data_IF_318466007241
#
_entry.id   IF_318466007241
#
_cell.length_a   1.000
_cell.length_b   1.000
_cell.length_c   1.000
_cell.angle_alpha   90.00
_cell.angle_beta   90.00
_cell.angle_gamma   90.00
#
_symmetry.space_group_name_H-M   'P 1'
#
loop_
_entity.id
_entity.type
_entity.pdbx_description
1 polymer ?
#
# COMPACT_ATOMS: atom_id res chain seq x y z
N UNK A 1 -80.12 -11.54 -34.46
CA UNK A 1 -80.99 -12.46 -33.67
C UNK A 1 -80.27 -13.76 -32.66
N UNK A 2 -80.21 -13.53 -31.55
CA UNK A 2 -80.82 -14.50 -30.48
C UNK A 2 -80.05 -15.68 -30.24
N UNK A 3 -79.71 -15.43 -29.36
CA UNK A 3 -79.81 -16.40 -27.96
C UNK A 3 -78.50 -17.10 -26.96
N UNK A 4 -78.00 -16.16 -25.92
CA UNK A 4 -77.72 -17.13 -24.79
C UNK A 4 -77.93 -18.75 -24.87
N UNK A 5 -76.89 -19.22 -24.20
CA UNK A 5 -77.21 -20.03 -22.60
C UNK A 5 -75.49 -20.29 -21.71
N UNK A 6 -75.34 -20.01 -20.68
CA UNK A 6 -74.71 -20.77 -19.78
C UNK A 6 -74.93 -21.97 -19.33
N UNK A 7 -74.57 -22.91 -18.77
CA UNK A 7 -73.99 -22.93 -17.43
C UNK A 7 -73.28 -23.04 -17.04
N UNK A 8 -73.04 -23.37 -15.03
CA UNK A 8 -72.05 -23.30 -14.06
C UNK A 8 -71.65 -25.25 -14.27
N UNK A 9 -70.37 -25.28 -13.61
CA UNK A 9 -69.82 -26.33 -13.28
C UNK A 9 -68.75 -26.26 -12.49
N UNK A 10 -68.37 -25.73 -11.12
CA UNK A 10 -67.81 -25.92 -10.02
C UNK A 10 -66.83 -27.62 -10.10
N UNK A 11 -65.30 -27.63 -10.35
CA UNK A 11 -65.14 -28.68 -9.61
C UNK A 11 -63.48 -27.99 -8.91
N UNK A 12 -63.35 -28.45 -7.76
CA UNK A 12 -62.38 -28.49 -7.03
C UNK A 12 -61.39 -29.01 -7.35
N UNK A 13 -60.27 -28.61 -7.02
CA UNK A 13 -58.85 -29.54 -8.29
C UNK A 13 -57.52 -28.70 -7.22
N UNK A 14 -56.85 -29.54 -6.16
CA UNK A 14 -56.02 -29.25 -5.59
C UNK A 14 -54.91 -28.71 -6.45
N UNK A 15 -53.79 -27.69 -5.14
CA UNK A 15 -53.17 -26.86 -5.69
C UNK A 15 -52.37 -27.78 -4.67
N UNK A 16 -51.21 -28.58 -5.26
CA UNK A 16 -49.63 -28.85 -5.05
C UNK A 16 -48.90 -27.49 -5.10
N UNK A 17 -48.45 -26.97 -3.97
CA UNK A 17 -47.54 -26.19 -3.81
C UNK A 17 -46.16 -26.71 -4.37
N UNK A 18 -45.33 -26.27 -5.17
CA UNK A 18 -44.36 -27.08 -5.27
C UNK A 18 -43.24 -25.80 -4.78
N UNK A 19 -42.90 -25.59 -3.59
CA UNK A 19 -41.70 -24.74 -3.04
C UNK A 19 -40.62 -25.14 -4.03
N UNK A 20 -40.61 -23.88 -5.09
CA UNK A 20 -38.89 -23.72 -5.67
C UNK A 20 -37.87 -22.86 -4.46
N UNK A 21 -37.17 -23.28 -3.53
CA UNK A 21 -35.98 -23.09 -2.81
C UNK A 21 -34.95 -22.70 -3.88
N UNK A 22 -34.97 -21.25 -3.71
CA UNK A 22 -34.12 -20.80 -4.65
C UNK A 22 -32.70 -20.43 -3.60
N UNK A 23 -31.83 -20.91 -3.94
CA UNK A 23 -30.65 -20.80 -3.51
C UNK A 23 -29.76 -19.62 -4.23
N UNK A 24 -30.31 -18.41 -3.34
CA UNK A 24 -29.58 -17.35 -3.41
C UNK A 24 -28.13 -17.27 -2.91
N UNK A 25 -27.41 -17.87 -4.30
CA UNK A 25 -25.64 -17.97 -3.72
C UNK A 25 -25.59 -16.63 -3.81
N UNK A 26 -25.21 -15.63 -2.66
CA UNK A 26 -24.63 -14.88 -2.51
C UNK A 26 -22.86 -14.79 -3.16
N UNK A 27 -22.87 -14.76 -4.95
CA UNK A 27 -21.58 -14.49 -5.40
C UNK A 27 -21.83 -12.70 -5.42
N UNK A 28 -21.26 -12.36 -4.46
CA UNK A 28 -21.09 -10.83 -4.01
C UNK A 28 -19.26 -10.49 -5.09
N UNK A 29 -19.85 -10.24 -6.32
CA UNK A 29 -18.88 -9.83 -6.64
C UNK A 29 -18.20 -8.57 -5.97
N UNK A 30 -16.61 -8.54 -5.92
CA UNK A 30 -15.96 -7.34 -5.41
C UNK A 30 -16.46 -5.84 -6.14
N UNK A 31 -17.11 -4.66 -5.31
CA UNK A 31 -17.05 -3.54 -5.90
C UNK A 31 -15.84 -2.76 -6.92
N UNK A 32 -16.84 -2.27 -7.76
CA UNK A 32 -15.33 -1.42 -8.55
C UNK A 32 -14.98 -0.68 -7.93
N UNK A 33 -15.26 -0.20 -6.97
CA UNK A 33 -14.52 1.02 -6.50
C UNK A 33 -13.91 0.71 -4.97
N UNK A 34 -13.22 1.04 -4.47
CA UNK A 34 -12.23 0.66 -2.98
C UNK A 34 -12.35 1.94 -2.36
N UNK A 35 -12.45 1.63 -0.84
CA UNK A 35 -11.87 2.67 0.31
C UNK A 35 -11.47 2.11 1.25
N UNK A 36 -10.16 2.21 1.84
CA UNK A 36 -9.79 1.85 3.38
C UNK A 36 -10.86 2.63 4.57
N UNK A 37 -11.64 3.80 4.42
CA UNK A 37 -12.29 3.80 5.22
C UNK A 37 -13.40 3.03 5.34
N UNK A 38 -13.75 3.14 7.31
CA UNK A 38 -14.30 2.16 7.49
C UNK A 38 -15.67 1.57 6.97
N UNK A 39 -16.77 2.69 6.52
CA UNK A 39 -17.74 2.64 6.49
C UNK A 39 -18.59 2.05 5.24
N UNK A 40 -17.91 1.85 3.95
CA UNK A 40 -18.14 1.07 2.59
C UNK A 40 -17.52 0.02 2.38
N UNK A 41 -16.71 -0.60 2.87
CA UNK A 41 -15.63 -1.93 1.97
C UNK A 41 -16.33 -3.55 2.27
N UNK A 42 -16.92 -3.55 0.91
CA UNK A 42 -17.08 -5.08 0.85
C UNK A 42 -15.71 -6.32 0.84
N UNK A 43 -14.18 -4.69 0.43
CA UNK A 43 -13.20 -5.87 1.16
C UNK A 43 -13.11 -6.73 2.41
N UNK A 44 -12.83 -7.83 2.10
CA UNK A 44 -12.20 -8.84 3.03
C UNK A 44 -11.67 -8.15 4.21
N UNK A 45 -12.15 -7.56 5.48
CA UNK A 45 -11.31 -7.10 5.96
C UNK A 45 -11.23 -8.08 7.33
N UNK A 46 -10.42 -8.42 7.95
CA UNK A 46 -9.86 -9.51 9.21
C UNK A 46 -9.00 -8.63 10.62
N UNK A 47 -9.50 -8.80 11.50
CA UNK A 47 -9.17 -8.21 12.78
C UNK A 47 -7.76 -8.47 12.94
N UNK A 48 -6.78 -7.77 13.02
CA UNK A 48 -5.21 -8.01 13.74
C UNK A 48 -5.06 -7.01 14.96
N UNK A 49 -3.66 -7.35 15.42
CA UNK A 49 -3.23 -7.10 16.18
C UNK A 49 -1.45 -6.59 16.06
N UNK A 50 -1.02 -5.42 16.11
CA UNK A 50 0.53 -5.48 16.02
C UNK A 50 0.62 -4.69 17.35
N UNK A 51 1.38 -5.78 18.09
CA UNK A 51 1.51 -5.26 20.02
C UNK A 51 0.41 -4.37 20.65
N UNK A 52 0.23 -3.02 20.99
CA UNK A 52 -0.85 -3.02 21.75
C UNK A 52 -2.21 -2.45 20.42
N UNK A 53 -1.77 -1.99 19.50
CA UNK A 53 -2.38 -1.32 18.03
C UNK A 53 -3.32 -2.10 17.41
N UNK A 54 -4.68 -2.09 17.43
CA UNK A 54 -5.76 -2.63 16.63
C UNK A 54 -5.26 -2.50 15.17
N UNK A 55 -5.72 -3.43 14.51
CA UNK A 55 -5.48 -2.98 13.06
C UNK A 55 -6.61 -4.03 12.37
N UNK A 56 -7.00 -3.76 11.35
CA UNK A 56 -7.74 -4.63 9.91
C UNK A 56 -6.87 -4.56 8.88
N UNK A 57 -6.41 -6.16 8.40
CA UNK A 57 -5.88 -6.28 7.45
C UNK A 57 -7.29 -6.25 6.08
N UNK A 58 -6.80 -5.34 4.88
CA UNK A 58 -8.19 -5.13 4.01
C UNK A 58 -7.32 -6.06 2.88
N UNK A 59 -7.71 -7.17 2.20
CA UNK A 59 -7.65 -7.45 0.89
C UNK A 59 -9.14 -7.28 -0.05
N UNK A 60 -8.60 -6.80 -1.32
CA UNK A 60 -9.45 -6.23 -2.27
C UNK A 60 -8.83 -6.46 -3.88
N UNK A 61 -9.10 -6.88 -4.56
CA UNK A 61 -9.29 -7.44 -5.72
C UNK A 61 -10.00 -7.33 -6.61
N UNK A 62 -10.16 -6.53 -7.99
CA UNK A 62 -10.90 -6.56 -9.05
C UNK A 62 -10.27 -6.55 -10.74
N UNK A 63 -10.76 -6.77 -11.48
CA UNK A 63 -10.48 -6.61 -12.73
C UNK A 63 -11.52 -5.73 -13.31
N UNK A 64 -11.05 -4.63 -14.06
CA UNK A 64 -11.81 -3.63 -14.83
C UNK A 64 -13.77 -4.37 -15.10
N UNK A 65 -14.34 -3.80 -14.52
CA UNK A 65 -16.09 -4.21 -14.75
C UNK A 65 -16.14 -4.15 -16.36
N UNK A 66 -17.11 -5.45 -16.63
CA UNK A 66 -17.49 -5.47 -18.09
C UNK A 66 -16.37 -5.85 -19.11
N UNK A 67 -15.09 -6.28 -18.35
CA UNK A 67 -14.16 -6.56 -18.83
C UNK A 67 -14.35 -8.44 -19.20
N UNK A 68 -13.51 -8.69 -20.20
CA UNK A 68 -13.64 -10.15 -20.45
C UNK A 68 -12.17 -10.49 -21.17
N UNK A 69 -11.69 -11.84 -20.75
CA UNK A 69 -10.38 -12.04 -21.27
C UNK A 69 -9.34 -11.49 -20.36
N UNK A 70 -8.34 -10.47 -21.29
CA UNK A 70 -7.00 -9.89 -20.60
C UNK A 70 -7.25 -8.63 -19.98
N UNK A 71 -8.11 -8.44 -18.90
CA UNK A 71 -8.83 -7.28 -18.27
C UNK A 71 -7.62 -6.56 -17.37
N UNK A 72 -7.58 -5.30 -17.25
CA UNK A 72 -7.07 -4.51 -16.24
C UNK A 72 -7.68 -4.98 -15.47
N UNK A 73 -6.31 -4.82 -14.07
CA UNK A 73 -6.26 -5.68 -12.94
C UNK A 73 -5.68 -4.35 -11.43
N UNK A 74 -6.86 -4.28 -10.03
CA UNK A 74 -6.21 -3.52 -9.22
C UNK A 74 -6.57 -4.65 -8.45
N UNK A 75 -5.16 -4.89 -7.19
CA UNK A 75 -4.94 -5.40 -6.30
C UNK A 75 -4.43 -4.62 -4.99
N UNK A 76 -5.33 -4.84 -3.94
CA UNK A 76 -5.04 -4.11 -2.67
C UNK A 76 -5.15 -5.24 -1.71
N UNK A 77 -3.75 -5.26 -0.62
CA UNK A 77 -3.20 -5.72 0.20
C UNK A 77 -2.71 -4.35 1.66
N UNK A 78 -3.52 -4.05 2.56
CA UNK A 78 -3.26 -3.18 3.38
C UNK A 78 -3.89 -3.12 4.53
N UNK A 79 -3.53 -2.21 5.23
CA UNK A 79 -4.13 -2.05 6.70
C UNK A 79 -5.20 -0.83 7.03
N UNK A 80 -5.84 -0.94 7.44
CA UNK A 80 -6.67 0.12 8.07
C UNK A 80 -6.35 -0.13 9.66
N UNK A 81 -6.51 0.98 10.61
CA UNK A 81 -6.64 1.61 12.02
C UNK A 81 -7.27 1.81 12.34
N UNK A 82 -8.38 1.00 13.10
CA UNK A 82 -10.19 1.75 13.33
C UNK A 82 -10.06 1.95 14.52
N UNK A 83 -9.03 2.32 15.52
CA UNK A 83 -9.04 3.39 16.54
C UNK A 83 -8.36 4.48 15.95
N UNK A 84 -7.59 5.04 14.93
CA UNK A 84 -7.00 6.18 14.15
C UNK A 84 -7.43 6.27 13.04
N UNK A 85 -8.89 6.49 12.63
CA UNK A 85 -9.36 7.00 11.24
C UNK A 85 -8.79 7.66 10.11
N UNK A 86 -8.16 8.87 11.01
CA UNK A 86 -7.02 9.92 10.33
C UNK A 86 -6.10 9.23 9.60
N UNK A 87 -5.37 7.63 10.47
CA UNK A 87 -4.32 7.13 10.21
C UNK A 87 -4.45 6.59 8.64
N UNK A 88 -5.89 5.83 8.94
CA UNK A 88 -6.41 5.27 7.36
C UNK A 88 -6.68 5.92 6.62
N UNK A 89 -7.03 7.21 6.68
CA UNK A 89 -7.30 8.20 5.44
C UNK A 89 -5.95 8.47 5.25
N UNK A 90 -5.34 8.76 5.89
CA UNK A 90 -3.54 9.15 5.73
C UNK A 90 -3.05 8.02 4.62
N UNK A 91 -2.85 6.64 5.17
CA UNK A 91 -2.72 5.45 4.11
C UNK A 91 -3.06 5.46 2.66
N UNK A 92 -4.93 5.76 2.60
CA UNK A 92 -5.61 5.65 1.12
C UNK A 92 -5.08 6.93 0.59
N UNK A 93 -4.63 8.19 1.20
CA UNK A 93 -4.15 9.26 0.22
C UNK A 93 -2.76 8.75 -0.12
N UNK A 94 -1.88 8.59 0.25
CA UNK A 94 -0.17 8.59 0.24
C UNK A 94 -0.33 7.05 -0.98
N UNK A 95 -0.82 6.32 -0.39
CA UNK A 95 -0.51 4.83 -1.57
C UNK A 95 -1.45 5.83 -2.85
N UNK A 96 -2.86 6.52 -2.59
CA UNK A 96 -2.93 7.44 -4.22
C UNK A 96 -1.96 7.97 -4.94
N UNK A 97 -1.53 8.70 -3.93
CA UNK A 97 -0.15 10.04 -4.49
C UNK A 97 0.87 9.51 -5.01
N UNK A 98 1.42 7.82 -4.28
CA UNK A 98 2.95 7.14 -5.19
C UNK A 98 2.07 6.69 -6.27
N UNK A 99 0.92 6.80 -7.17
CA UNK A 99 0.66 6.57 -8.03
C UNK A 99 1.22 7.33 -9.58
N UNK A 100 1.17 8.70 -8.39
CA UNK A 100 1.95 9.94 -9.69
C UNK A 100 2.71 9.78 -10.51
N UNK A 101 3.82 9.24 -10.68
CA UNK A 101 4.85 8.92 -11.01
C UNK A 101 5.52 9.04 -12.40
N UNK A 102 4.56 9.15 -13.32
CA UNK A 102 4.32 9.66 -14.74
C UNK A 102 3.54 11.00 -14.85
N UNK A 103 4.73 11.95 -15.19
CA UNK A 103 4.51 13.33 -15.69
C UNK A 103 3.33 14.05 -16.53
N UNK A 104 3.54 12.26 -17.59
CA UNK A 104 2.37 12.69 -18.91
C UNK A 104 1.31 12.30 -18.37
N UNK A 105 0.56 11.60 -17.08
CA UNK A 105 -0.32 11.03 -16.82
C UNK A 105 -0.17 11.97 -16.14
N UNK A 106 -2.40 12.26 -15.54
CA UNK A 106 -3.27 12.76 -14.68
C UNK A 106 -2.58 12.48 -13.29
N UNK A 107 -2.67 13.43 -12.16
CA UNK A 107 -1.95 12.51 -11.03
C UNK A 107 -1.33 13.98 -10.21
N UNK A 108 -1.05 13.97 -9.47
CA UNK A 108 -1.54 12.77 -7.71
C UNK A 108 -2.71 12.71 -7.92
N UNK A 109 -3.22 11.74 -7.11
CA UNK A 109 -4.67 11.14 -6.73
C UNK A 109 -4.81 11.48 -5.58
N UNK A 110 -5.76 11.98 -4.65
CA UNK A 110 -6.16 12.15 -3.21
C UNK A 110 -6.43 10.55 -2.84
N UNK A 111 -7.39 10.00 -2.99
CA UNK A 111 -7.58 8.80 -3.04
C UNK A 111 -7.63 7.57 -3.51
N UNK A 112 -7.54 6.47 -3.32
CA UNK A 112 -7.44 5.37 -4.15
C UNK A 112 -8.91 4.91 -4.70
N UNK A 113 -9.70 5.09 -4.09
CA UNK A 113 -11.26 5.44 -5.08
C UNK A 113 -11.45 6.62 -5.83
N UNK A 114 -10.46 7.37 -6.27
CA UNK A 114 -10.04 8.60 -7.31
C UNK A 114 -9.38 7.82 -8.39
N UNK A 115 -8.36 7.22 -7.68
CA UNK A 115 -7.27 6.54 -8.79
C UNK A 115 -8.17 5.66 -9.58
N UNK A 116 -9.06 4.68 -8.77
CA UNK A 116 -9.60 3.49 -9.53
C UNK A 116 -10.41 3.99 -10.90
N UNK A 117 -11.14 5.04 -9.97
CA UNK A 117 -11.94 5.66 -10.96
C UNK A 117 -11.17 5.80 -12.38
N UNK A 118 -10.02 6.39 -12.38
CA UNK A 118 -9.26 7.14 -13.42
C UNK A 118 -8.72 5.89 -13.95
N UNK A 119 -8.27 4.76 -13.02
CA UNK A 119 -7.26 3.46 -13.99
C UNK A 119 -8.68 2.83 -14.86
N UNK A 120 -10.02 2.30 -14.30
CA UNK A 120 -10.82 1.68 -15.07
C UNK A 120 -11.18 2.62 -16.60
N UNK A 121 -11.05 4.09 -16.47
CA UNK A 121 -11.37 4.47 -17.54
C UNK A 121 -10.30 4.37 -18.56
N UNK A 122 -8.95 4.30 -18.30
CA UNK A 122 -7.74 4.83 -18.63
C UNK A 122 -7.03 3.46 -19.60
N UNK A 123 -6.91 2.55 -18.52
CA UNK A 123 -6.32 1.32 -18.39
C UNK A 123 -6.53 0.24 -19.71
N UNK A 124 -5.50 -0.12 -20.35
CA UNK A 124 -5.19 -1.15 -21.55
C UNK A 124 -5.74 -2.74 -20.71
N UNK A 125 -5.97 -3.26 -22.00
CA UNK A 125 -5.72 -4.84 -21.48
C UNK A 125 -4.36 -5.07 -21.33
N UNK A 126 -4.56 -6.14 -19.95
CA UNK A 126 -3.17 -6.44 -18.91
C UNK A 126 -2.31 -5.23 -18.21
N UNK A 127 -3.39 -4.11 -18.00
CA UNK A 127 -2.57 -3.05 -17.17
C UNK A 127 -2.89 -3.45 -15.67
N UNK A 128 -1.74 -3.45 -14.83
CA UNK A 128 -2.20 -3.83 -13.14
C UNK A 128 -1.98 -2.57 -12.10
N UNK A 129 -2.56 -2.69 -11.34
CA UNK A 129 -1.70 -2.13 -10.01
C UNK A 129 -1.91 -2.25 -8.91
N UNK A 130 -1.02 -2.21 -8.26
CA UNK A 130 -1.03 -3.41 -6.78
C UNK A 130 -0.13 -2.31 -5.70
N UNK A 131 -1.52 -2.15 -4.74
CA UNK A 131 -1.29 -1.47 -3.41
C UNK A 131 -1.05 -2.59 -2.16
N UNK A 132 0.02 -2.06 -1.89
CA UNK A 132 0.33 -2.76 -0.18
C UNK A 132 0.56 -1.85 1.17
N UNK A 133 -0.43 -1.81 2.28
CA UNK A 133 0.29 -1.13 3.28
C UNK A 133 0.43 -1.81 4.53
N UNK A 134 1.65 -1.79 5.37
CA UNK A 134 1.57 -3.07 6.15
C UNK A 134 2.65 -1.96 7.40
N UNK A 135 2.29 -2.80 9.09
CA UNK A 135 3.30 -1.83 10.05
C UNK A 135 4.68 -2.53 9.71
N UNK A 136 5.51 -1.72 9.55
CA UNK A 136 6.41 -2.05 9.66
C UNK A 136 7.54 -2.75 11.23
N UNK A 137 6.92 -1.49 12.41
CA UNK A 137 7.36 -1.89 13.57
C UNK A 137 6.46 -0.71 14.54
N UNK A 138 6.51 -1.06 15.42
CA UNK A 138 6.50 -0.20 16.63
C UNK A 138 7.37 0.14 17.97
N UNK A 139 8.09 1.51 17.82
CA UNK A 139 8.69 2.19 18.84
C UNK A 139 8.23 2.99 19.88
N UNK A 140 7.92 2.42 21.05
CA UNK A 140 7.16 3.91 22.01
C UNK A 140 6.61 4.43 21.52
N UNK A 141 6.22 5.12 21.20
CA UNK A 141 4.54 6.30 20.58
C UNK A 141 4.53 6.44 18.92
N UNK A 142 5.79 5.48 18.42
CA UNK A 142 5.82 6.00 16.91
C UNK A 142 5.28 4.17 16.32
N UNK A 143 4.74 4.55 15.57
CA UNK A 143 4.16 3.22 14.61
C UNK A 143 4.65 3.84 12.96
N UNK A 144 5.68 2.94 12.28
CA UNK A 144 6.13 3.38 11.20
C UNK A 144 5.47 1.82 10.35
N UNK A 145 4.94 2.82 9.21
CA UNK A 145 4.08 1.99 8.49
C UNK A 145 4.62 1.74 6.98
N UNK A 146 5.12 0.75 6.17
CA UNK A 146 5.80 0.50 4.41
C UNK A 146 4.26 0.85 4.16
N UNK A 147 4.72 1.42 2.91
CA UNK A 147 3.68 1.76 1.95
C UNK A 147 4.35 1.51 0.46
N UNK A 148 4.05 0.47 -0.50
CA UNK A 148 3.80 -0.05 -1.63
C UNK A 148 3.23 0.23 -2.64
N UNK A 149 3.44 0.77 -3.88
CA UNK A 149 2.95 0.55 -4.98
C UNK A 149 3.72 -0.09 -5.84
N UNK A 150 3.31 -0.90 -7.44
CA UNK A 150 3.97 -1.27 -7.97
C UNK A 150 2.37 -1.32 -9.30
N UNK A 151 3.05 -0.48 -10.34
CA UNK A 151 2.30 -0.25 -11.40
C UNK A 151 2.83 -0.94 -12.66
N UNK A 152 2.15 -2.01 -13.45
CA UNK A 152 2.60 -2.53 -14.30
C UNK A 152 1.28 -2.32 -15.92
N UNK A 153 2.52 -1.35 -16.47
CA UNK A 153 1.54 -1.15 -18.00
C UNK A 153 1.90 -1.65 -19.13
N UNK A 154 0.96 -2.00 -20.12
CA UNK A 154 1.19 -2.78 -21.11
C UNK A 154 2.42 -2.10 -22.31
N UNK A 155 3.08 -2.68 -21.83
CA UNK A 155 3.90 -2.18 -23.07
C UNK A 155 5.55 -2.23 -22.36
N UNK A 156 5.55 -1.81 -20.86
CA UNK A 156 6.52 -1.54 -20.57
C UNK A 156 7.03 -3.16 -20.04
N UNK A 157 8.46 -2.92 -20.24
CA UNK A 157 9.65 -3.60 -20.01
C UNK A 157 9.85 -4.37 -18.36
N UNK A 158 9.03 -3.84 -17.30
CA UNK A 158 8.80 -3.89 -15.93
C UNK A 158 7.73 -3.17 -15.36
N UNK A 159 7.15 -3.31 -14.01
CA UNK A 159 6.63 -2.71 -13.46
C UNK A 159 7.35 -1.62 -12.51
N UNK A 160 6.87 -0.61 -11.95
CA UNK A 160 6.88 0.75 -11.71
C UNK A 160 6.63 0.82 -10.29
N UNK A 161 7.58 0.58 -9.31
CA UNK A 161 7.52 0.37 -8.52
C UNK A 161 7.84 1.81 -7.22
N UNK A 162 6.91 1.91 -6.23
CA UNK A 162 7.82 2.93 -5.65
C UNK A 162 7.50 2.75 -4.07
N UNK A 163 8.37 2.83 -2.84
CA UNK A 163 8.17 2.58 -1.62
C UNK A 163 8.53 3.91 -0.65
N UNK A 164 7.40 3.81 0.11
CA UNK A 164 7.44 5.30 1.52
C UNK A 164 7.18 4.55 2.87
N UNK A 165 7.66 5.02 4.09
CA UNK A 165 7.27 5.11 5.12
C UNK A 165 6.71 6.12 5.95
N UNK A 166 5.87 5.73 7.06
CA UNK A 166 5.40 6.88 7.11
C UNK A 166 5.56 6.40 8.89
N UNK A 167 6.19 7.26 9.88
CA UNK A 167 6.16 7.47 11.12
C UNK A 167 5.28 8.54 12.18
N UNK A 168 4.11 7.50 12.30
CA UNK A 168 3.15 7.77 13.24
C UNK A 168 3.54 8.17 14.32
N UNK A 169 3.11 9.25 14.55
CA UNK A 169 3.33 9.58 16.31
C UNK A 169 1.66 9.85 17.13
N UNK A 170 1.26 8.66 17.80
CA UNK A 170 0.11 8.17 18.06
C UNK A 170 -0.18 9.36 19.36
N UNK A 171 0.78 9.92 20.01
CA UNK A 171 -0.18 10.93 21.34
C UNK A 171 -0.07 12.49 20.24
N UNK A 172 0.42 12.83 19.74
CA UNK A 172 0.23 13.67 18.38
C UNK A 172 -0.36 13.37 17.48
N UNK A 173 -0.89 12.64 16.84
CA UNK A 173 -1.86 12.16 15.99
C UNK A 173 -1.22 13.03 14.67
N UNK A 174 0.19 12.46 14.14
CA UNK A 174 0.24 13.02 13.19
C UNK A 174 1.57 12.22 12.69
N UNK A 175 1.77 12.66 11.43
CA UNK A 175 3.63 11.96 11.11
C UNK A 175 4.58 12.80 11.07
N UNK A 176 5.69 12.33 12.10
CA UNK A 176 7.06 12.30 12.22
C UNK A 176 7.77 12.74 10.90
N UNK A 177 8.62 13.93 10.32
CA UNK A 177 9.66 14.00 9.30
C UNK A 177 11.10 13.60 9.86
N UNK A 178 11.78 13.10 9.26
CA UNK A 178 13.16 13.05 9.30
C UNK A 178 14.22 14.12 10.31
N UNK A 179 13.59 15.12 9.88
CA UNK A 179 14.15 16.61 10.82
C UNK A 179 13.79 16.33 12.03
N UNK A 180 12.20 16.10 12.15
CA UNK A 180 11.77 16.03 13.61
C UNK A 180 11.89 15.00 14.48
N UNK A 181 12.55 13.93 14.08
CA UNK A 181 13.29 12.88 14.90
C UNK A 181 15.09 12.97 15.23
N UNK A 182 15.38 13.99 14.41
CA UNK A 182 16.67 14.57 14.41
C UNK A 182 16.65 15.67 15.52
N UNK A 183 17.97 15.37 16.28
CA UNK A 183 18.01 16.97 17.30
C UNK A 183 18.99 18.07 16.10
N UNK A 184 18.26 18.81 16.33
CA UNK A 184 18.15 20.09 16.05
C UNK A 184 20.14 20.24 14.98
N UNK A 185 20.11 20.44 14.04
CA UNK A 185 21.53 20.54 13.45
C UNK A 185 22.50 19.28 13.24
N UNK A 186 21.47 18.18 13.17
CA UNK A 186 22.54 16.78 13.03
C UNK A 186 22.23 16.00 11.84
N UNK A 187 21.38 17.05 10.72
CA UNK A 187 21.43 16.12 9.88
C UNK A 187 22.37 15.63 8.94
N UNK A 188 23.65 17.18 8.81
CA UNK A 188 25.18 16.08 8.29
C UNK A 188 25.46 14.94 8.78
N UNK A 189 25.47 14.52 10.17
CA UNK A 189 25.66 12.91 10.95
C UNK A 189 24.73 11.99 10.53
N UNK A 190 23.42 12.68 10.32
CA UNK A 190 22.80 11.30 9.93
C UNK A 190 23.00 11.10 8.28
N UNK A 191 23.37 11.91 7.45
CA UNK A 191 23.81 11.45 6.30
C UNK A 191 24.96 10.56 6.30
N UNK A 192 25.95 11.22 7.08
CA UNK A 192 27.21 10.38 7.59
C UNK A 192 26.79 8.87 8.06
N UNK A 193 26.26 8.62 8.57
CA UNK A 193 25.52 7.09 9.39
C UNK A 193 24.83 6.65 8.36
N UNK A 194 24.34 7.12 7.43
CA UNK A 194 23.52 6.59 6.17
C UNK A 194 24.62 6.24 5.01
N UNK A 195 25.79 6.88 4.50
CA UNK A 195 26.69 6.75 3.98
C UNK A 195 27.51 5.31 4.49
N UNK A 196 27.86 4.87 5.78
CA UNK A 196 28.39 4.01 6.47
C UNK A 196 27.60 3.25 6.12
N UNK A 197 26.16 2.95 5.97
CA UNK A 197 25.16 2.11 6.09
C UNK A 197 25.24 1.69 4.56
N UNK A 198 25.07 2.46 3.49
CA UNK A 198 25.64 2.21 2.29
C UNK A 198 26.85 1.49 1.66
N UNK A 199 27.75 1.88 2.04
CA UNK A 199 28.83 1.13 2.25
C UNK A 199 29.09 -0.27 2.80
N UNK A 200 28.22 -0.44 3.52
CA UNK A 200 28.34 -1.47 4.06
C UNK A 200 27.61 -2.55 3.54
N UNK A 201 26.10 -2.29 2.68
CA UNK A 201 25.57 -2.86 2.06
C UNK A 201 26.14 -3.22 0.36
N UNK A 202 26.90 -2.32 0.11
CA UNK A 202 28.34 -1.95 -1.15
C UNK A 202 28.83 -3.61 -0.96
N UNK A 203 29.57 -3.63 0.35
CA UNK A 203 30.65 -4.89 0.89
C UNK A 203 29.56 -6.23 0.34
N UNK A 204 28.39 -6.41 0.65
CA UNK A 204 27.37 -6.96 0.77
C UNK A 204 26.79 -7.65 -1.02
N UNK A 205 27.36 -6.32 -1.73
CA UNK A 205 26.70 -6.36 -3.26
C UNK A 205 27.14 -6.76 -3.92
N UNK A 206 27.30 -8.36 -4.72
CA UNK A 206 27.91 -9.35 -5.43
C UNK A 206 28.44 -8.27 -7.09
N UNK A 207 27.61 -7.30 -7.70
CA UNK A 207 28.21 -6.47 -8.66
C UNK A 207 29.02 -5.38 -8.67
N UNK A 208 28.46 -4.77 -6.96
CA UNK A 208 29.65 -4.04 -6.63
C UNK A 208 30.64 -4.03 -5.75
N UNK A 209 31.14 -5.24 -5.67
CA UNK A 209 32.31 -6.02 -5.36
C UNK A 209 33.41 -6.05 -6.44
N UNK A 210 32.41 -6.86 -7.79
CA UNK A 210 33.35 -7.04 -8.84
C UNK A 210 34.11 -5.92 -9.16
N UNK A 211 33.20 -4.67 -9.46
CA UNK A 211 33.77 -3.22 -9.79
C UNK A 211 33.22 -1.99 -9.21
N UNK A 212 34.35 -1.98 -8.15
CA UNK A 212 33.46 -0.55 -7.08
C UNK A 212 33.57 0.48 -7.66
N UNK A 213 34.65 0.63 -8.29
CA UNK A 213 34.68 1.97 -9.12
C UNK A 213 33.53 2.18 -10.14
N UNK A 214 33.41 1.27 -11.11
CA UNK A 214 32.34 1.33 -12.10
C UNK A 214 30.50 1.27 -11.62
N UNK A 215 30.62 0.42 -10.59
CA UNK A 215 29.32 0.76 -9.74
C UNK A 215 29.21 1.94 -8.97
N UNK A 216 29.93 2.57 -8.24
CA UNK A 216 29.47 3.55 -7.53
C UNK A 216 30.03 5.26 -8.49
N UNK A 217 29.96 4.76 -9.89
CA UNK A 217 29.97 5.83 -10.85
C UNK A 217 28.35 5.74 -11.37
N UNK A 218 27.95 4.94 -11.46
CA UNK A 218 26.65 4.45 -12.08
C UNK A 218 25.47 4.50 -11.26
N UNK A 219 25.75 3.99 -10.11
CA UNK A 219 25.06 4.11 -8.93
C UNK A 219 25.61 5.12 -7.63
N UNK A 220 25.84 6.39 -7.68
CA UNK A 220 26.03 6.83 -6.63
C UNK A 220 25.46 6.95 -5.09
N UNK A 221 25.80 7.04 -3.78
CA UNK A 221 25.61 7.54 -2.88
C UNK A 221 24.40 8.74 -3.29
N UNK A 222 22.81 8.00 -2.60
CA UNK A 222 22.27 9.54 -2.71
C UNK A 222 21.20 9.26 -0.94
N UNK A 223 21.11 10.61 -0.61
CA UNK A 223 20.91 11.02 0.83
C UNK A 223 18.92 10.80 0.60
N UNK A 224 18.92 10.26 1.47
CA UNK A 224 17.10 9.56 1.49
C UNK A 224 16.66 10.36 2.80
N UNK A 225 15.41 10.24 2.88
CA UNK A 225 14.27 11.18 4.36
C UNK A 225 13.42 9.66 4.14
N UNK A 226 13.66 8.93 3.49
CA UNK A 226 12.38 7.75 3.17
C UNK A 226 12.66 6.88 4.30
N UNK A 227 12.04 6.78 5.74
CA UNK A 227 12.90 6.43 7.01
C UNK A 227 11.79 5.31 7.80
N UNK A 228 12.14 4.52 8.00
CA UNK A 228 11.01 3.81 9.20
C UNK A 228 12.07 3.60 10.85
N UNK A 229 11.09 4.13 11.88
CA UNK A 229 11.95 3.78 13.08
C UNK A 229 11.26 2.26 13.55
N UNK A 230 12.77 1.45 13.67
CA UNK A 230 12.32 0.36 14.14
C UNK A 230 13.06 0.00 15.67
N UNK A 231 12.93 -1.30 16.10
CA UNK A 231 13.57 -1.50 17.36
C UNK A 231 14.89 -1.93 16.92
N UNK A 232 15.64 -2.13 15.93
CA UNK A 232 17.14 -1.88 15.64
C UNK A 232 18.14 -0.77 15.34
N UNK A 233 16.64 -0.19 14.65
CA UNK A 233 17.54 1.82 14.43
C UNK A 233 16.63 2.29 13.53
N UNK A 234 17.18 2.84 12.62
CA UNK A 234 16.52 3.37 11.48
C UNK A 234 16.94 2.59 10.50
N UNK A 235 15.84 1.93 9.31
CA UNK A 235 15.79 1.48 7.99
C UNK A 235 15.59 2.76 7.10
N UNK A 236 16.20 2.80 5.97
CA UNK A 236 16.36 4.13 4.65
C UNK A 236 15.66 2.71 4.00
N UNK A 237 14.73 3.04 3.29
CA UNK A 237 14.23 2.15 1.95
C UNK A 237 14.40 3.43 0.48
N UNK A 238 14.92 3.24 -0.96
CA UNK A 238 15.11 3.38 -1.76
C UNK A 238 13.88 2.94 -2.61
N UNK A 239 13.71 3.83 -4.02
CA UNK A 239 12.77 2.84 -5.01
C UNK A 239 13.99 2.16 -5.65
N UNK A 240 13.62 1.49 -6.88
CA UNK A 240 14.29 0.75 -7.59
C UNK A 240 15.32 1.84 -8.39
N UNK A 241 16.29 1.46 -9.03
CA UNK A 241 17.50 2.51 -9.84
C UNK A 241 17.84 3.80 -8.91
N UNK A 242 17.61 4.00 -7.55
CA UNK A 242 18.13 5.07 -7.10
C UNK A 242 19.53 4.27 -6.88
N UNK A 243 19.51 3.90 -6.08
CA UNK A 243 20.91 3.53 -5.94
C UNK A 243 21.47 2.09 -6.30
N UNK A 244 20.84 1.10 -7.13
CA UNK A 244 21.05 0.06 -7.54
C UNK A 244 20.26 -0.21 -8.81
N UNK A 245 20.82 -1.29 -9.50
CA UNK A 245 19.75 -1.62 -10.66
C UNK A 245 18.29 -1.87 -10.43
N UNK A 246 17.85 -1.94 -11.26
CA UNK A 246 16.37 -2.80 -11.38
C UNK A 246 16.17 -4.29 -10.43
N UNK A 247 17.98 -5.04 -11.19
CA UNK A 247 17.49 -6.02 -10.69
C UNK A 247 18.05 -6.55 -9.29
N UNK A 248 18.09 -5.72 -7.84
CA UNK A 248 18.46 -5.40 -6.94
C UNK A 248 17.12 -5.02 -6.36
N UNK A 249 15.84 -4.71 -6.79
CA UNK A 249 14.76 -4.04 -6.15
C UNK A 249 14.71 -2.80 -5.56
N UNK A 250 14.55 -2.80 -4.36
CA UNK A 250 14.40 -1.47 -3.91
C UNK A 250 15.13 -1.81 -2.58
N UNK A 251 16.59 -1.47 -2.30
CA UNK A 251 17.41 -1.31 -1.49
C UNK A 251 16.57 -0.78 -0.02
N UNK A 252 16.95 -1.61 1.13
CA UNK A 252 17.04 -0.81 2.05
C UNK A 252 18.30 -0.83 3.12
N UNK A 253 18.42 -0.16 3.41
CA UNK A 253 20.04 0.06 4.45
C UNK A 253 19.43 0.86 5.91
N UNK A 254 20.39 -0.37 6.67
CA UNK A 254 19.86 -0.25 8.37
C UNK A 254 20.84 0.46 8.93
N UNK A 255 20.40 1.74 10.14
CA UNK A 255 21.38 1.99 10.88
C UNK A 255 21.23 1.84 12.10
N UNK A 256 22.09 1.09 12.98
CA UNK A 256 21.91 0.40 14.04
C UNK A 256 21.84 2.01 15.32
N UNK A 257 20.90 1.88 16.44
CA UNK A 257 21.11 2.67 17.41
C UNK A 257 22.07 3.14 17.71
N UNK A 258 23.34 2.12 17.85
CA UNK A 258 24.60 2.45 18.37
C UNK A 258 25.47 3.86 17.92
N UNK A 259 25.12 3.31 16.09
CA UNK A 259 25.17 4.55 15.28
C UNK A 259 24.26 5.98 15.34
N UNK A 260 23.38 5.75 16.22
CA UNK A 260 22.67 7.32 15.77
C UNK A 260 22.37 8.09 17.02
N UNK A 261 23.34 7.70 18.35
CA UNK A 261 23.54 7.87 19.52
C UNK A 261 24.26 9.76 18.93
N UNK A 262 23.12 10.55 19.83
CA UNK A 262 23.74 11.94 19.59
C UNK A 262 23.34 12.90 18.23
N UNK A 263 22.54 11.89 17.41
CA UNK A 263 21.90 12.12 16.27
C UNK A 263 20.36 12.21 16.20
N UNK A 264 19.92 11.13 16.78
CA UNK A 264 18.07 11.58 17.31
C UNK A 264 18.11 11.72 18.43
N UNK A 265 16.85 12.19 18.06
CA UNK A 265 16.49 12.51 19.91
C UNK A 265 16.26 11.36 20.58
N UNK A 266 16.96 11.86 22.01
CA UNK A 266 16.85 10.78 23.12
C UNK A 266 14.97 10.02 23.51
N UNK A 267 14.40 10.60 22.78
CA UNK A 267 12.99 10.11 23.55
C UNK A 267 12.55 8.86 22.46
N UNK A 268 13.43 8.37 21.20
CA UNK A 268 13.27 7.62 20.25
C UNK A 268 14.63 6.84 19.84
N UNK A 269 15.54 7.00 21.47
CA UNK A 269 16.09 6.02 21.48
C UNK A 269 15.80 4.98 22.57
N UNK A 270 16.22 3.49 22.32
CA UNK A 270 15.77 2.52 23.27
C UNK A 270 16.13 3.06 24.90
N UNK A 271 15.15 2.71 25.44
CA UNK A 271 15.64 3.05 27.05
C UNK A 271 16.76 1.79 28.20
N UNK A 272 17.49 2.27 28.42
CA UNK A 272 18.30 1.25 29.05
C UNK A 272 17.92 0.00 29.81
#
# INVERSE_FOLDING_TARGET
MRRTFTPRGAISGFILGAAVMALAGCGSTPPADITLAPQSSPAASTPEKVGDLATERIKWASNKPGCEGDCPRIEIDSVAFPGIPKLTALVDHVLAYMTGTDANRRGPYDTLSEYTQYFWSTARPRDATYFKASVKDTVGDVVSIELHTEQFLTGAAHGIPATQYLNWERSRGRVMSLDEALIPGRRGQYVAALQRAHAKWLEQNPDARRDPAAYGKMWPFQESDNFALTRDGIVVKYDAYSIAPYSHGEPELSIPYADLRGILKPELLPQP
#
